data_IF_936197816152
#
_entry.id   IF_936197816152
#
_cell.length_a   1.000
_cell.length_b   1.000
_cell.length_c   1.000
_cell.angle_alpha   90.00
_cell.angle_beta   90.00
_cell.angle_gamma   90.00
#
_symmetry.space_group_name_H-M   'P 1'
#
loop_
_entity.id
_entity.type
_entity.pdbx_description
1 polymer ?
#
# COMPACT_ATOMS: atom_id res chain seq x y z
N UNK A 1 -27.45 -21.22 3.87
CA UNK A 1 -26.93 -20.97 5.33
C UNK A 1 -25.94 -20.43 4.69
N UNK A 2 -25.54 -19.24 5.66
CA UNK A 2 -24.71 -17.97 5.40
C UNK A 2 -23.61 -18.22 6.42
N UNK A 3 -22.42 -18.28 5.52
CA UNK A 3 -21.43 -18.70 6.49
C UNK A 3 -20.93 -17.98 7.15
N UNK A 4 -20.80 -18.06 8.75
CA UNK A 4 -20.37 -16.96 9.75
C UNK A 4 -18.77 -16.94 9.53
N UNK A 5 -18.60 -15.38 9.35
CA UNK A 5 -17.35 -14.90 9.11
C UNK A 5 -15.82 -16.02 10.29
N UNK A 6 -14.91 -15.86 9.67
CA UNK A 6 -13.88 -16.47 10.74
C UNK A 6 -13.58 -15.52 11.56
N UNK A 7 -13.34 -15.62 12.87
CA UNK A 7 -13.22 -14.05 13.84
C UNK A 7 -11.88 -14.23 13.81
N UNK A 8 -10.59 -15.14 13.74
CA UNK A 8 -9.25 -14.39 13.66
C UNK A 8 -8.93 -14.43 12.26
N UNK A 9 -9.71 -14.41 10.70
CA UNK A 9 -9.41 -13.27 9.82
C UNK A 9 -9.86 -12.02 9.96
N UNK A 10 -10.60 -11.57 10.49
CA UNK A 10 -11.29 -10.15 10.99
C UNK A 10 -10.18 -9.40 11.66
N UNK A 11 -9.43 -10.20 12.53
CA UNK A 11 -8.25 -9.27 12.75
C UNK A 11 -6.98 -9.58 12.20
N UNK A 12 -6.78 -10.40 11.77
CA UNK A 12 -5.21 -10.66 11.12
C UNK A 12 -5.25 -9.47 9.89
N UNK A 13 -4.51 -8.21 10.16
CA UNK A 13 -3.95 -7.14 9.63
C UNK A 13 -2.38 -7.15 8.93
N UNK A 14 -1.88 -8.31 9.35
CA UNK A 14 -0.44 -8.25 9.21
C UNK A 14 -0.04 -8.40 7.48
N UNK A 15 0.21 -7.72 6.80
CA UNK A 15 0.68 -7.75 5.48
C UNK A 15 2.11 -8.53 5.68
N UNK A 16 1.97 -9.97 4.75
CA UNK A 16 3.92 -9.97 4.55
C UNK A 16 3.70 -10.12 2.93
N UNK A 17 4.67 -8.89 2.34
CA UNK A 17 4.98 -9.14 0.90
C UNK A 17 4.94 -10.63 0.09
N UNK A 18 4.86 -10.37 -1.11
CA UNK A 18 5.33 -11.50 -1.79
C UNK A 18 4.41 -13.05 -1.22
N UNK A 19 3.86 -13.18 0.09
CA UNK A 19 2.96 -14.09 0.95
C UNK A 19 1.55 -14.04 0.65
N UNK A 20 1.05 -13.14 1.26
CA UNK A 20 -0.28 -12.65 1.68
C UNK A 20 -0.19 -11.45 2.34
N UNK A 21 -2.19 -10.88 2.45
CA UNK A 21 -2.66 -10.02 2.88
C UNK A 21 -3.27 -10.17 4.08
N UNK A 22 -3.19 -10.51 5.37
CA UNK A 22 -3.48 -11.06 6.27
C UNK A 22 -4.40 -12.40 5.93
N UNK A 23 -5.36 -12.97 5.93
CA UNK A 23 -5.91 -14.04 5.07
C UNK A 23 -5.86 -14.07 4.14
N UNK A 24 -5.72 -13.26 3.06
CA UNK A 24 -5.82 -13.38 1.83
C UNK A 24 -4.33 -13.64 1.22
N UNK A 25 -4.50 -14.81 0.47
CA UNK A 25 -3.73 -15.16 -0.49
C UNK A 25 -2.90 -15.27 -2.07
N UNK A 26 -2.29 -15.58 -2.78
CA UNK A 26 -2.16 -15.30 -3.99
C UNK A 26 -2.87 -16.39 -4.88
N UNK A 27 -3.63 -17.07 -4.22
CA UNK A 27 -5.08 -18.22 -4.62
C UNK A 27 -5.95 -17.67 -3.85
N UNK A 28 -6.62 -16.53 -2.95
CA UNK A 28 -7.45 -16.87 -2.74
C UNK A 28 -8.60 -15.57 -4.05
N UNK A 29 -9.88 -16.64 -3.84
CA UNK A 29 -10.57 -15.86 -4.85
C UNK A 29 -12.17 -15.34 -3.93
N UNK A 30 -12.71 -14.46 -4.91
CA UNK A 30 -13.92 -14.19 -4.33
C UNK A 30 -14.81 -14.44 -3.05
N UNK A 31 -15.25 -15.94 -3.65
CA UNK A 31 -15.90 -16.71 -2.79
C UNK A 31 -15.03 -17.37 -1.35
N UNK A 32 -13.86 -17.32 -1.37
CA UNK A 32 -13.19 -17.58 -0.46
C UNK A 32 -13.18 -16.10 0.54
N UNK A 33 -12.94 -15.27 -0.03
CA UNK A 33 -13.17 -13.71 0.58
C UNK A 33 -14.11 -13.55 1.65
N UNK A 34 -15.49 -14.19 0.54
CA UNK A 34 -17.00 -14.23 1.40
C UNK A 34 -17.06 -15.01 2.74
N UNK A 35 -16.42 -16.39 2.54
CA UNK A 35 -16.20 -17.28 3.70
C UNK A 35 -15.19 -16.76 4.96
N UNK A 36 -13.72 -16.11 4.25
CA UNK A 36 -13.46 -15.29 5.44
C UNK A 36 -13.83 -14.49 6.44
N UNK A 37 -14.46 -13.16 5.20
CA UNK A 37 -14.49 -12.08 5.94
C UNK A 37 -16.28 -12.00 6.32
N UNK A 38 -16.92 -12.62 5.42
CA UNK A 38 -18.40 -12.42 5.71
C UNK A 38 -18.98 -11.64 4.16
N UNK A 39 -20.18 -12.03 3.71
CA UNK A 39 -20.85 -11.25 2.16
C UNK A 39 -20.87 -9.96 2.61
N UNK A 40 -21.57 -9.78 4.07
CA UNK A 40 -21.74 -8.38 4.75
C UNK A 40 -20.73 -7.16 4.29
N UNK A 41 -19.51 -7.63 4.22
CA UNK A 41 -18.43 -7.10 4.26
C UNK A 41 -17.72 -6.80 2.94
N UNK A 42 -18.20 -6.85 1.86
CA UNK A 42 -17.93 -7.24 0.68
C UNK A 42 -18.33 -6.17 -0.06
N UNK A 43 -17.65 -5.26 -1.08
CA UNK A 43 -18.48 -4.89 -2.10
C UNK A 43 -17.85 -4.53 -3.34
N UNK A 44 -18.23 -5.53 -3.99
CA UNK A 44 -17.59 -5.38 -5.68
C UNK A 44 -17.80 -3.66 -6.52
N UNK A 45 -16.88 -3.89 -6.88
CA UNK A 45 -16.58 -2.50 -7.90
C UNK A 45 -15.53 -2.59 -8.73
N UNK A 46 -15.54 -1.62 -9.79
CA UNK A 46 -14.30 -0.98 -10.78
C UNK A 46 -13.92 -0.38 -10.34
N UNK A 47 -11.99 -0.32 -9.77
CA UNK A 47 -11.43 -0.24 -9.23
C UNK A 47 -10.57 0.54 -10.16
N UNK A 48 -9.95 1.91 -9.73
CA UNK A 48 -8.87 2.75 -10.27
C UNK A 48 -7.83 2.16 -10.18
N UNK A 49 -7.11 1.80 -11.28
CA UNK A 49 -5.39 1.12 -11.28
C UNK A 49 -4.78 2.58 -11.88
N UNK A 50 -4.97 3.48 -12.04
CA UNK A 50 -4.03 4.57 -13.23
C UNK A 50 -4.44 4.90 -14.18
N UNK A 51 -4.19 5.89 -14.78
CA UNK A 51 -3.77 6.64 -16.38
C UNK A 51 -5.63 6.14 -16.85
N UNK A 52 -6.71 6.32 -15.86
CA UNK A 52 -7.51 6.07 -16.79
C UNK A 52 -8.47 4.58 -16.88
N UNK A 53 -7.59 3.79 -16.40
CA UNK A 53 -7.95 2.44 -16.54
C UNK A 53 -8.55 1.67 -15.44
N UNK A 54 -9.56 0.82 -14.90
CA UNK A 54 -10.10 0.17 -13.94
C UNK A 54 -10.05 -1.35 -14.27
N UNK A 55 -9.76 -2.21 -13.13
CA UNK A 55 -9.44 -3.42 -12.86
C UNK A 55 -11.04 -3.83 -11.96
N UNK A 56 -11.53 -5.31 -11.90
CA UNK A 56 -12.43 -5.55 -11.37
C UNK A 56 -11.92 -5.77 -9.87
N UNK A 57 -12.37 -5.04 -8.78
CA UNK A 57 -12.36 -5.15 -7.41
C UNK A 57 -13.37 -5.86 -6.45
N UNK A 58 -12.85 -5.96 -5.17
CA UNK A 58 -13.56 -6.21 -3.83
C UNK A 58 -13.06 -5.46 -2.56
N UNK A 59 -13.86 -3.92 -2.58
CA UNK A 59 -13.53 -3.61 -0.99
C UNK A 59 -14.18 -4.73 -0.24
N UNK A 60 -13.06 -4.76 1.21
CA UNK A 60 -13.51 -4.82 2.55
C UNK A 60 -13.50 -4.38 3.08
N UNK A 61 -14.46 -3.91 3.57
CA UNK A 61 -14.52 -2.84 4.85
C UNK A 61 -15.05 -3.64 6.39
N UNK A 62 -14.24 -3.89 6.86
CA UNK A 62 -13.95 -4.26 8.70
C UNK A 62 -14.02 -3.12 9.35
N UNK A 63 -14.21 -1.90 9.05
CA UNK A 63 -13.85 -0.54 9.78
C UNK A 63 -13.04 0.34 8.99
N UNK A 64 -12.99 1.91 8.77
CA UNK A 64 -12.00 2.74 8.45
C UNK A 64 -10.66 2.23 8.62
N UNK A 65 -10.51 1.74 9.96
CA UNK A 65 -8.84 1.64 9.94
C UNK A 65 -8.43 0.37 9.86
N UNK A 66 -9.41 -0.58 9.12
CA UNK A 66 -9.33 -2.25 8.55
C UNK A 66 -9.48 -2.11 7.31
N UNK A 67 -10.14 -1.38 6.42
CA UNK A 67 -10.71 -1.82 4.97
C UNK A 67 -9.85 -1.55 3.93
N UNK A 68 -9.52 -2.77 3.23
CA UNK A 68 -8.73 -2.98 2.03
C UNK A 68 -9.50 -3.28 0.74
N UNK A 69 -9.05 -2.97 -0.70
CA UNK A 69 -9.56 -3.60 -1.93
C UNK A 69 -8.80 -4.12 -2.07
N UNK A 70 -9.23 -5.56 -2.72
CA UNK A 70 -8.21 -6.81 -3.59
C UNK A 70 -8.61 -6.16 -5.06
N UNK A 71 -7.73 -6.02 -5.61
CA UNK A 71 -7.83 -6.04 -7.27
C UNK A 71 -7.41 -7.20 -7.56
N UNK A 72 -8.41 -7.52 -8.74
CA UNK A 72 -8.40 -8.75 -9.39
C UNK A 72 -7.71 -9.21 -10.44
N UNK A 73 -7.38 -10.12 -10.88
CA UNK A 73 -6.48 -10.01 -12.49
C UNK A 73 -7.39 -10.38 -13.75
N UNK A 74 -8.95 -10.68 -13.23
CA UNK A 74 -9.94 -10.38 -14.51
C UNK A 74 -11.30 -10.79 -13.61
N UNK A 75 -12.15 -10.48 -14.24
CA UNK A 75 -13.41 -10.64 -13.86
C UNK A 75 -13.88 -12.11 -13.34
N UNK A 76 -12.80 -13.24 -13.29
CA UNK A 76 -13.37 -14.36 -13.01
C UNK A 76 -13.19 -14.33 -11.55
N UNK A 77 -12.54 -13.42 -10.85
CA UNK A 77 -11.63 -13.03 -9.87
C UNK A 77 -11.27 -14.40 -9.15
N UNK A 78 -10.94 -14.41 -9.91
CA UNK A 78 -10.34 -16.45 -9.00
C UNK A 78 -9.12 -16.39 -8.39
N UNK A 79 -8.57 -15.81 -8.35
CA UNK A 79 -7.35 -14.38 -8.08
C UNK A 79 -6.89 -13.27 -7.79
N UNK A 80 -6.14 -12.64 -6.90
CA UNK A 80 -5.98 -11.65 -6.64
C UNK A 80 -4.56 -10.81 -7.32
N UNK A 81 -4.80 -10.04 -8.01
CA UNK A 81 -3.67 -9.23 -8.95
C UNK A 81 -2.53 -8.34 -7.18
N UNK A 82 -3.47 -7.55 -6.75
CA UNK A 82 -2.76 -7.15 -5.95
C UNK A 82 -3.89 -6.39 -4.46
N UNK A 83 -3.63 -6.27 -3.68
CA UNK A 83 -4.29 -5.33 -2.25
C UNK A 83 -3.49 -3.80 -2.06
N UNK A 84 -4.92 -2.99 -2.24
CA UNK A 84 -4.67 -1.23 -2.09
C UNK A 84 -6.11 -0.75 -1.17
N UNK A 85 -5.66 0.43 -0.93
CA UNK A 85 -6.43 1.78 -0.34
C UNK A 85 -6.71 1.15 0.71
N UNK A 86 -5.42 0.92 1.67
CA UNK A 86 -5.51 -0.28 3.34
C UNK A 86 -6.33 0.93 4.09
N UNK A 87 -6.27 0.38 5.54
CA UNK A 87 -6.72 1.28 6.39
C UNK A 87 -5.45 1.26 7.74
N UNK A 88 -5.42 2.14 8.29
CA UNK A 88 -4.16 2.61 9.48
C UNK A 88 -3.69 1.13 10.45
N UNK A 89 -4.55 -0.05 10.47
CA UNK A 89 -4.32 -0.85 11.18
C UNK A 89 -3.38 -2.04 10.35
N UNK A 90 -3.24 -2.38 9.01
CA UNK A 90 -2.66 -3.16 8.10
C UNK A 90 -0.93 -2.83 8.02
N UNK A 91 -0.66 -3.72 8.26
CA UNK A 91 1.36 -3.20 8.91
C UNK A 91 1.95 -4.58 8.07
N UNK A 92 3.38 -3.86 7.66
CA UNK A 92 4.24 -5.45 7.78
C UNK A 92 5.05 -5.69 8.87
N UNK A 93 5.37 -7.41 8.84
CA UNK A 93 5.98 -7.65 10.22
C UNK A 93 6.66 -6.62 10.52
N UNK A 94 7.55 -5.65 9.99
CA UNK A 94 8.40 -4.74 10.02
C UNK A 94 7.81 -2.99 11.08
N UNK A 95 6.62 -3.45 10.75
CA UNK A 95 5.12 -1.90 10.99
C UNK A 95 5.19 -1.43 9.75
N UNK A 96 6.03 -1.26 9.00
CA UNK A 96 5.21 0.04 7.89
C UNK A 96 3.91 -0.14 7.20
N UNK A 97 3.14 1.15 6.91
CA UNK A 97 2.09 0.96 6.44
C UNK A 97 1.45 2.47 6.56
N UNK A 98 0.25 2.65 6.55
CA UNK A 98 -0.38 4.11 6.77
C UNK A 98 -0.30 4.94 7.64
N UNK A 99 0.52 6.03 8.20
CA UNK A 99 1.07 6.98 8.64
C UNK A 99 2.75 6.55 9.10
N UNK A 100 3.44 5.72 8.57
CA UNK A 100 4.97 5.37 9.00
C UNK A 100 5.52 6.68 8.57
N UNK A 101 6.21 7.07 9.51
CA UNK A 101 7.46 8.69 9.35
C UNK A 101 8.41 8.40 8.66
N UNK A 102 9.42 9.17 8.27
CA UNK A 102 10.56 8.83 7.59
C UNK A 102 11.47 8.38 8.88
N UNK A 103 11.56 8.37 10.02
CA UNK A 103 11.97 8.13 10.87
C UNK A 103 12.00 6.43 11.23
N UNK A 104 11.06 6.04 11.17
CA UNK A 104 10.54 4.72 11.37
C UNK A 104 10.98 4.37 9.98
N UNK A 105 10.61 4.68 8.22
CA UNK A 105 11.00 4.05 7.56
C UNK A 105 12.48 3.71 7.39
N UNK A 106 13.16 4.78 7.95
CA UNK A 106 14.73 4.67 7.89
C UNK A 106 15.72 4.06 8.86
N UNK A 107 14.85 3.86 10.27
CA UNK A 107 15.37 2.25 10.89
C UNK A 107 14.83 1.30 10.33
N UNK A 108 13.92 1.12 9.34
CA UNK A 108 13.51 -0.59 9.00
C UNK A 108 14.40 -0.39 7.43
N UNK A 109 14.38 0.39 6.87
CA UNK A 109 15.18 0.09 5.09
C UNK A 109 16.71 0.76 5.51
N UNK A 110 17.45 1.35 6.46
CA UNK A 110 18.46 2.27 5.88
C UNK A 110 17.97 3.17 5.37
N UNK A 111 19.17 4.40 4.79
CA UNK A 111 18.96 5.12 4.08
C UNK A 111 18.46 4.40 2.47
N UNK A 112 17.61 5.20 1.98
CA UNK A 112 16.86 4.89 0.72
C UNK A 112 16.46 5.61 -0.29
N UNK A 113 16.22 5.37 -1.67
CA UNK A 113 15.81 6.35 -2.37
C UNK A 113 13.94 7.14 -2.87
N UNK A 114 13.78 8.05 -3.21
CA UNK A 114 12.60 8.24 -3.38
C UNK A 114 11.94 8.59 -4.74
N UNK A 115 11.22 8.79 -5.23
CA UNK A 115 10.79 9.55 -6.84
C UNK A 115 10.56 10.88 -5.87
N UNK A 116 10.59 11.65 -6.75
CA UNK A 116 10.62 13.50 -6.41
C UNK A 116 8.48 13.40 -6.34
N UNK A 117 7.97 14.90 -5.22
CA UNK A 117 6.84 14.99 -5.21
C UNK A 117 6.16 15.57 -6.70
N UNK A 118 4.46 15.93 -6.92
CA UNK A 118 4.37 16.53 -7.57
C UNK A 118 4.01 16.12 -8.63
N UNK A 119 3.97 14.60 -8.85
CA UNK A 119 2.96 14.11 -10.38
C UNK A 119 2.43 12.60 -9.87
N UNK A 120 1.42 11.76 -9.81
CA UNK A 120 0.61 10.69 -9.73
C UNK A 120 1.71 9.64 -8.76
N UNK A 121 3.27 9.46 -9.63
CA UNK A 121 4.03 8.41 -8.77
C UNK A 121 4.85 9.08 -7.40
N UNK A 122 4.96 10.54 -7.08
CA UNK A 122 5.67 11.18 -6.52
C UNK A 122 5.44 10.82 -5.33
N UNK A 123 6.60 10.60 -4.47
CA UNK A 123 7.14 9.64 -3.24
C UNK A 123 6.88 8.31 -3.03
N UNK A 124 6.86 7.92 -4.26
CA UNK A 124 7.17 6.34 -4.47
C UNK A 124 9.08 6.00 -3.64
N UNK A 125 8.79 5.08 -2.93
CA UNK A 125 9.92 4.62 -2.25
C UNK A 125 10.61 3.52 -3.27
N UNK A 126 11.94 3.36 -3.34
CA UNK A 126 12.67 2.91 -3.89
C UNK A 126 13.51 1.31 -3.15
N UNK A 127 12.56 0.07 -2.99
CA UNK A 127 13.35 -0.89 -2.28
C UNK A 127 14.62 -0.96 -2.61
N UNK A 128 14.49 -1.09 -3.88
CA UNK A 128 16.17 -1.84 -4.41
C UNK A 128 17.49 -1.39 -3.35
N UNK A 129 18.07 -2.37 -2.92
CA UNK A 129 19.28 -2.31 -2.19
C UNK A 129 19.41 -1.74 -0.99
N UNK A 130 17.58 -1.99 -0.66
CA UNK A 130 17.62 -1.43 1.06
C UNK A 130 17.66 -2.53 2.12
N UNK A 131 17.30 -2.40 3.19
CA UNK A 131 17.08 -4.05 4.01
C UNK A 131 16.08 -4.78 4.05
N UNK A 132 15.13 -3.81 2.99
CA UNK A 132 14.01 -4.75 2.94
C UNK A 132 13.85 -4.97 1.35
N UNK A 133 14.93 -5.42 0.42
CA UNK A 133 15.39 -5.43 -0.89
C UNK A 133 14.12 -6.78 -0.85
N UNK A 134 14.32 -7.58 -0.38
CA UNK A 134 13.38 -8.71 -0.74
C UNK A 134 11.69 -8.28 -1.05
N UNK A 135 11.16 -7.63 -0.64
CA UNK A 135 9.93 -7.24 -0.94
C UNK A 135 9.42 -6.04 -1.97
N UNK A 136 10.85 -5.91 -2.70
CA UNK A 136 10.95 -5.04 -4.39
C UNK A 136 10.33 -6.13 -5.08
N UNK A 137 9.19 -5.79 -5.70
CA UNK A 137 8.25 -5.66 -6.78
C UNK A 137 7.06 -6.38 -5.62
N UNK A 138 6.97 -6.39 -4.84
CA UNK A 138 5.59 -6.92 -4.18
C UNK A 138 5.08 -6.17 -3.08
N UNK A 139 5.93 -5.01 -2.38
CA UNK A 139 5.68 -3.77 -1.61
C UNK A 139 5.49 -2.72 -2.81
N UNK A 140 4.81 -1.65 -2.53
CA UNK A 140 4.65 -0.32 -2.69
C UNK A 140 4.91 0.54 -1.33
N UNK A 141 5.07 1.84 -1.21
CA UNK A 141 4.93 2.13 -0.41
C UNK A 141 5.33 3.71 -0.81
N UNK A 142 4.20 4.83 -0.62
CA UNK A 142 4.37 6.10 -1.13
C UNK A 142 4.09 7.07 0.21
N UNK A 143 5.06 8.17 -0.04
CA UNK A 143 5.28 8.90 1.71
C UNK A 143 4.81 10.39 0.54
N UNK A 144 4.55 11.68 1.46
CA UNK A 144 3.78 12.70 1.20
C UNK A 144 4.06 13.40 2.24
N UNK A 145 4.52 14.69 2.22
CA UNK A 145 4.35 15.70 3.24
C UNK A 145 2.80 16.47 3.07
N UNK A 146 2.29 16.70 4.26
CA UNK A 146 1.22 17.13 4.36
C UNK A 146 1.26 19.00 4.19
N UNK A 147 -0.35 19.21 3.36
CA UNK A 147 -0.22 20.40 2.90
C UNK A 147 0.26 21.53 3.24
N UNK A 148 -0.15 21.82 5.04
CA UNK A 148 0.57 22.58 6.04
C UNK A 148 1.89 22.68 5.54
N UNK A 149 2.87 21.27 5.82
CA UNK A 149 3.64 21.20 5.64
C UNK A 149 4.19 22.51 4.26
N UNK A 150 4.27 21.54 3.17
CA UNK A 150 4.05 22.35 1.94
C UNK A 150 4.01 23.82 1.77
N UNK A 151 3.17 24.07 2.39
CA UNK A 151 3.06 25.96 2.75
C UNK A 151 3.78 26.38 3.46
N UNK A 152 4.46 26.02 4.31
CA UNK A 152 5.35 26.77 5.08
C UNK A 152 6.83 26.09 5.01
N UNK A 153 7.17 25.45 3.91
CA UNK A 153 8.54 25.31 3.61
C UNK A 153 8.53 24.64 2.12
N UNK A 154 8.10 25.59 1.31
CA UNK A 154 7.81 25.78 -0.12
C UNK A 154 9.33 25.74 -0.40
N UNK A 155 10.14 26.67 -0.15
CA UNK A 155 11.06 25.88 -0.94
C UNK A 155 11.94 24.72 -1.00
N UNK A 156 11.79 24.18 0.10
CA UNK A 156 12.28 22.76 0.14
C UNK A 156 11.38 21.51 -0.39
N UNK A 157 10.05 22.07 -0.47
CA UNK A 157 9.43 20.98 -1.52
C UNK A 157 9.46 21.12 -3.05
N UNK A 158 10.06 22.25 -3.29
CA UNK A 158 10.26 22.89 -5.00
C UNK A 158 11.57 22.16 -5.36
N UNK A 159 12.33 22.16 -3.88
CA UNK A 159 13.69 21.32 -4.49
C UNK A 159 13.14 19.86 -4.78
N UNK A 160 12.78 19.24 -4.24
CA UNK A 160 12.46 17.94 -4.35
C UNK A 160 11.05 17.51 -4.99
N UNK A 161 10.74 18.39 -6.07
CA UNK A 161 9.81 18.10 -6.45
C UNK A 161 10.40 17.55 -8.58
N UNK A 162 9.51 16.99 -9.10
CA UNK A 162 9.27 16.35 -10.97
C UNK A 162 10.16 14.98 -10.62
N UNK A 163 10.68 14.73 -12.31
CA UNK A 163 11.21 13.59 -12.19
C UNK A 163 12.56 13.32 -12.08
N UNK A 164 12.63 13.10 -11.04
CA UNK A 164 13.86 12.38 -10.59
C UNK A 164 14.06 11.81 -9.27
N UNK A 165 14.86 11.05 -8.97
CA UNK A 165 15.13 10.54 -7.33
C UNK A 165 16.00 10.85 -6.52
N UNK A 166 15.74 11.16 -5.43
CA UNK A 166 15.90 11.96 -3.92
C UNK A 166 16.64 10.92 -3.26
N UNK A 167 17.50 11.19 -2.37
CA UNK A 167 17.56 10.59 -1.34
C UNK A 167 16.82 10.91 -0.01
N UNK A 168 16.26 9.76 0.40
CA UNK A 168 15.97 9.99 1.60
C UNK A 168 16.82 10.74 3.20
N UNK A 169 18.34 11.41 2.86
CA UNK A 169 18.80 12.25 3.75
C UNK A 169 18.98 13.48 3.35
N UNK A 170 18.17 13.52 2.00
CA UNK A 170 18.44 15.19 1.27
C UNK A 170 17.57 15.99 2.62
N UNK A 171 18.74 17.23 2.50
CA UNK A 171 18.22 18.42 3.79
C UNK A 171 16.70 19.04 3.37
N UNK A 172 16.20 19.03 2.09
CA UNK A 172 15.14 19.39 1.82
C UNK A 172 13.75 18.32 2.07
N UNK A 173 13.99 17.22 2.49
CA UNK A 173 13.57 15.93 2.98
C UNK A 173 12.79 16.12 4.38
N UNK A 174 13.93 17.27 5.21
CA UNK A 174 13.78 16.65 6.77
C UNK A 174 12.52 18.06 6.84
N UNK A 175 12.87 19.11 6.45
CA UNK A 175 11.11 20.20 7.08
C UNK A 175 9.97 19.62 6.68
N UNK A 176 9.71 18.41 5.49
CA UNK A 176 8.89 18.40 4.80
C UNK A 176 8.24 17.37 5.18
N UNK A 177 8.84 16.47 6.51
CA UNK A 177 8.10 15.17 7.27
C UNK A 177 7.06 14.76 6.26
N UNK A 178 7.60 13.62 5.86
CA UNK A 178 6.49 13.49 4.91
C UNK A 178 6.33 11.66 5.68
N UNK A 179 4.86 11.22 4.86
CA UNK A 179 4.51 10.21 5.91
C UNK A 179 3.93 8.66 4.69
N UNK A 180 4.16 8.25 4.95
CA UNK A 180 3.11 7.34 4.11
C UNK A 180 1.68 7.13 3.85
N UNK A 181 1.29 7.19 2.77
CA UNK A 181 -0.21 7.63 2.42
C UNK A 181 -0.82 6.77 1.83
N UNK A 182 0.52 6.07 0.86
CA UNK A 182 -0.23 5.06 0.26
C UNK A 182 0.93 3.48 0.28
N UNK A 183 0.07 2.12 -0.23
CA UNK A 183 0.84 1.49 0.24
C UNK A 183 -0.24 0.52 -0.57
N UNK A 184 0.96 -0.31 -1.65
CA UNK A 184 -0.08 -1.70 -2.31
C UNK A 184 1.12 -2.32 -2.23
N UNK A 185 0.57 -3.40 -2.32
CA UNK A 185 0.57 -5.29 -2.38
C UNK A 185 1.05 -6.19 -3.41
N UNK A 186 1.41 -6.30 -4.00
CA UNK A 186 1.21 -7.60 -5.64
C UNK A 186 1.25 -8.58 -4.40
N UNK A 187 0.45 -9.43 -5.17
CA UNK A 187 -0.03 -11.23 -4.69
C UNK A 187 0.18 -11.97 -6.27
N UNK A 188 0.42 -11.31 -7.12
CA UNK A 188 0.42 -12.01 -8.46
C UNK A 188 1.00 -11.02 -9.80
N UNK A 189 1.68 -10.29 -9.63
CA UNK A 189 2.93 -9.26 -9.66
C UNK A 189 2.78 -9.77 -11.89
N UNK A 190 2.64 -8.84 -12.41
CA UNK A 190 2.50 -8.94 -13.65
C UNK A 190 4.05 -9.04 -14.34
N UNK A 191 4.44 -10.41 -14.80
CA UNK A 191 5.51 -10.73 -15.40
C UNK A 191 7.16 -11.11 -14.67
N UNK A 192 6.31 -12.16 -13.30
CA UNK A 192 7.51 -13.02 -12.92
C UNK A 192 7.32 -14.42 -13.81
#
# INVERSE_FOLDING_TARGET
>A
MTALANEAALQDTVVVPGERVGPIRPTTSRAELAELFGEEQLRDEEINVGEGFTEPGTVVDLGEDRRLTVVWTDDSRSKPLMAKDFGSDWKTPEGLGLGTSMAELKQELGDFELFGFGWDYGGSIVLENTALDEYHGDLFLRVRPSQATIEQHREAYEAVVGDAVFESTDPHMEPLEPVVYDMTVYLNPLGS
#
